data_IF_124142489038
#
_entry.id   IF_124142489038
#
_cell.length_a   1.000
_cell.length_b   1.000
_cell.length_c   1.000
_cell.angle_alpha   90.00
_cell.angle_beta   90.00
_cell.angle_gamma   90.00
#
_symmetry.space_group_name_H-M   'P 1'
#
loop_
_entity.id
_entity.type
_entity.pdbx_description
1 polymer ?
#
# COMPACT_ATOMS: atom_id res chain seq x y z
N UNK A 1 22.47 -21.79 5.61
CA UNK A 1 22.47 -20.58 5.95
C UNK A 1 21.80 -19.95 4.99
N UNK A 2 20.21 -20.08 4.54
CA UNK A 2 19.68 -18.90 3.92
C UNK A 2 19.06 -17.84 4.45
N UNK A 3 19.50 -16.71 4.66
CA UNK A 3 19.07 -15.37 4.77
C UNK A 3 17.91 -15.36 4.28
N UNK A 4 16.68 -14.98 4.62
CA UNK A 4 15.64 -14.86 4.49
C UNK A 4 15.49 -12.89 4.14
N UNK A 5 16.05 -12.70 3.00
CA UNK A 5 16.38 -11.64 2.58
C UNK A 5 14.99 -11.16 2.27
N UNK A 6 14.32 -10.56 3.43
CA UNK A 6 12.61 -10.16 2.75
C UNK A 6 13.58 -8.56 2.28
N UNK A 7 12.75 -9.24 0.79
CA UNK A 7 12.78 -8.14 0.01
C UNK A 7 11.87 -6.56 0.27
N UNK A 8 11.75 -5.74 0.30
CA UNK A 8 11.37 -4.46 0.80
C UNK A 8 9.95 -4.76 -0.13
N UNK A 9 8.65 -5.14 -0.06
CA UNK A 9 7.49 -5.07 -0.69
C UNK A 9 7.44 -4.47 -1.38
N UNK A 10 6.60 -5.05 -2.86
CA UNK A 10 6.72 -4.14 -3.71
C UNK A 10 5.57 -2.87 -3.45
N UNK A 11 5.58 -2.22 -3.89
CA UNK A 11 4.49 -0.47 -3.88
C UNK A 11 3.66 -1.07 -4.58
N UNK A 12 2.24 -1.01 -3.75
CA UNK A 12 0.97 -1.41 -4.98
C UNK A 12 -0.11 -0.38 -4.47
N UNK A 13 -0.69 0.15 -6.01
CA UNK A 13 -1.67 0.89 -5.96
C UNK A 13 -2.75 0.28 -5.79
N UNK A 14 -3.86 1.06 -5.33
CA UNK A 14 -5.29 0.11 -5.18
C UNK A 14 -6.81 0.69 -5.79
N UNK A 15 -7.65 0.50 -6.94
CA UNK A 15 -8.29 1.50 -7.07
C UNK A 15 -9.63 0.26 -7.26
N UNK A 16 -10.43 0.45 -6.38
CA UNK A 16 -11.49 -0.29 -6.24
C UNK A 16 -10.98 -1.82 -6.10
N UNK A 17 -11.41 -2.50 -6.95
CA UNK A 17 -10.79 -4.28 -6.85
C UNK A 17 -9.87 -4.48 -7.67
N UNK A 18 -8.94 -3.28 -8.93
CA UNK A 18 -7.34 -3.49 -9.14
C UNK A 18 -6.44 -3.05 -8.70
N UNK A 19 -5.28 -3.57 -8.74
CA UNK A 19 -4.30 -3.52 -7.82
C UNK A 19 -3.22 -3.73 -8.71
N UNK A 20 -1.92 -2.36 -9.07
CA UNK A 20 -1.25 -1.93 -9.71
C UNK A 20 -0.31 -2.22 -9.40
N UNK A 21 1.13 -2.63 -9.32
CA UNK A 21 2.79 -2.75 -9.26
C UNK A 21 3.21 -1.12 -9.55
N UNK A 22 3.80 -0.87 -8.66
CA UNK A 22 4.05 0.85 -8.74
C UNK A 22 6.06 0.28 -8.51
N UNK A 23 6.42 0.99 -9.77
CA UNK A 23 8.28 1.07 -9.54
C UNK A 23 8.49 2.31 -8.76
N UNK A 24 8.95 2.42 -7.99
CA UNK A 24 9.72 3.76 -6.93
C UNK A 24 10.86 3.58 -7.13
N UNK A 25 11.66 5.05 -7.81
CA UNK A 25 12.73 5.51 -7.70
C UNK A 25 13.42 5.50 -6.39
N UNK A 26 14.69 5.63 -6.81
CA UNK A 26 15.79 5.77 -5.68
C UNK A 26 16.24 7.23 -5.17
N UNK A 27 15.13 7.70 -4.68
CA UNK A 27 15.73 9.41 -4.37
C UNK A 27 14.55 9.96 -2.82
N UNK A 28 15.36 10.59 -1.98
CA UNK A 28 14.77 10.86 -0.72
C UNK A 28 13.02 11.00 -0.91
N UNK A 29 12.35 12.02 -1.81
CA UNK A 29 10.85 11.66 -1.68
C UNK A 29 10.08 10.53 -2.32
N UNK A 30 10.84 9.63 -2.69
CA UNK A 30 10.42 8.19 -2.76
C UNK A 30 10.52 7.98 -1.73
N UNK A 31 11.80 7.71 -0.80
CA UNK A 31 12.13 6.92 0.39
C UNK A 31 10.89 7.42 1.07
N UNK A 32 10.73 8.72 1.62
CA UNK A 32 9.98 9.17 2.46
C UNK A 32 8.15 9.03 2.25
N UNK A 33 7.96 8.69 0.81
CA UNK A 33 6.43 8.42 0.25
C UNK A 33 6.24 7.62 0.84
N UNK A 34 7.52 6.48 0.64
CA UNK A 34 7.16 4.77 0.99
C UNK A 34 6.88 4.99 2.49
N UNK A 35 7.25 5.74 3.38
CA UNK A 35 7.22 5.72 4.89
C UNK A 35 5.84 6.55 5.52
N UNK A 36 4.99 7.10 4.54
CA UNK A 36 3.66 7.36 4.79
C UNK A 36 2.63 6.34 4.36
N UNK A 37 3.42 5.09 4.12
CA UNK A 37 2.30 3.78 3.73
C UNK A 37 1.96 3.12 4.96
N UNK A 38 0.63 2.41 5.04
CA UNK A 38 -0.30 2.80 3.82
C UNK A 38 -0.97 4.02 3.89
N UNK A 39 -1.49 4.52 2.88
CA UNK A 39 -2.05 5.80 2.70
C UNK A 39 -3.38 5.62 1.70
N UNK A 40 -4.53 5.89 1.84
CA UNK A 40 -5.74 6.44 1.49
C UNK A 40 -5.93 8.00 0.71
N UNK A 41 -6.02 8.19 -0.38
CA UNK A 41 -6.24 9.44 -0.91
C UNK A 41 -7.28 9.66 -1.97
N UNK A 42 -8.40 10.11 -2.03
CA UNK A 42 -9.68 10.76 -2.63
C UNK A 42 -9.02 11.36 -3.42
N UNK A 43 -8.63 11.68 -4.43
CA UNK A 43 -7.49 12.00 -5.31
C UNK A 43 -8.66 12.78 -7.03
N UNK A 44 -8.66 13.65 -6.99
CA UNK A 44 -9.37 14.76 -7.63
C UNK A 44 -9.34 14.86 -9.27
N UNK A 45 -9.73 14.69 -9.96
CA UNK A 45 -9.75 15.01 -11.39
C UNK A 45 -8.89 16.61 -11.89
N UNK A 46 -8.07 16.51 -12.56
CA UNK A 46 -8.09 17.95 -13.13
C UNK A 46 -7.23 17.72 -14.63
N UNK A 47 -8.21 18.15 -15.03
CA UNK A 47 -7.98 18.54 -17.06
C UNK A 47 -7.87 17.64 -17.52
N UNK A 48 -8.34 16.74 -17.13
CA UNK A 48 -8.86 15.34 -17.86
C UNK A 48 -7.36 14.46 -18.27
N UNK A 49 -6.51 14.51 -17.45
CA UNK A 49 -4.97 14.15 -17.54
C UNK A 49 -4.56 13.31 -16.88
N UNK A 50 -4.86 13.85 -15.18
CA UNK A 50 -4.36 13.80 -13.96
C UNK A 50 -5.20 13.84 -13.03
N UNK A 51 -4.67 13.01 -11.84
CA UNK A 51 -5.52 12.92 -10.75
C UNK A 51 -4.59 13.45 -9.77
N UNK A 52 -4.90 14.32 -8.48
CA UNK A 52 -4.49 14.99 -7.26
C UNK A 52 -4.73 14.62 -6.16
N UNK A 53 -4.04 14.89 -5.36
CA UNK A 53 -4.45 14.95 -3.92
C UNK A 53 -3.46 15.51 -2.88
N UNK A 54 -3.46 16.43 -1.85
CA UNK A 54 -2.45 16.64 -1.19
C UNK A 54 -2.13 15.19 0.15
N UNK A 55 -1.02 15.28 0.13
CA UNK A 55 -0.48 14.43 1.01
C UNK A 55 -0.22 15.37 2.59
N UNK A 56 -0.73 14.39 3.50
CA UNK A 56 -0.62 14.89 4.97
C UNK A 56 0.51 16.20 5.44
N UNK A 57 1.36 15.90 4.59
CA UNK A 57 3.11 15.92 5.12
C UNK A 57 3.90 16.40 4.11
N UNK A 58 4.84 17.72 4.23
CA UNK A 58 5.04 18.07 2.81
C UNK A 58 6.68 17.03 2.83
N UNK A 59 6.81 16.49 1.82
CA UNK A 59 8.26 15.34 1.68
C UNK A 59 9.28 16.76 0.72
N UNK A 60 10.57 16.18 1.26
CA UNK A 60 11.68 16.86 0.65
C UNK A 60 11.57 16.46 -1.17
N UNK A 61 11.68 17.65 -1.94
CA UNK A 61 12.07 18.05 -3.26
C UNK A 61 13.26 17.69 -3.80
N UNK A 62 13.42 17.70 -5.15
CA UNK A 62 14.08 17.85 -5.97
C UNK A 62 13.67 17.89 -7.32
N UNK A 63 12.76 18.91 -7.46
CA UNK A 63 12.13 19.01 -8.46
C UNK A 63 12.50 19.73 -10.15
N UNK A 64 12.68 19.18 -11.24
CA UNK A 64 13.02 19.30 -12.43
C UNK A 64 12.22 19.77 -13.50
N UNK A 65 12.40 20.28 -14.62
CA UNK A 65 10.94 20.17 -15.81
C UNK A 65 11.62 18.55 -16.31
N UNK A 66 10.71 18.15 -16.12
CA UNK A 66 10.87 16.76 -17.20
C UNK A 66 10.92 16.97 -18.72
N UNK A 67 10.10 17.85 -19.06
CA UNK A 67 9.97 18.14 -20.71
C UNK A 67 8.70 17.68 -21.29
N UNK A 68 8.78 15.75 -20.69
CA UNK A 68 7.25 15.38 -21.40
C UNK A 68 7.08 14.36 -19.78
N UNK A 69 5.74 13.93 -19.76
CA UNK A 69 5.18 13.32 -18.81
C UNK A 69 4.46 12.21 -19.71
N UNK A 70 4.33 10.62 -18.60
CA UNK A 70 3.98 9.86 -19.19
C UNK A 70 2.63 9.20 -18.73
N UNK A 71 1.68 8.57 -19.10
CA UNK A 71 0.78 8.04 -18.75
C UNK A 71 1.20 6.58 -17.81
N UNK A 72 0.74 6.63 -16.27
CA UNK A 72 1.48 5.93 -15.14
C UNK A 72 2.58 6.69 -14.25
N UNK A 73 3.09 7.86 -14.90
CA UNK A 73 3.74 8.71 -14.33
C UNK A 73 2.95 9.16 -12.34
N UNK A 74 3.69 8.58 -11.25
CA UNK A 74 3.43 8.94 -10.30
C UNK A 74 4.38 10.02 -9.80
N UNK A 75 3.91 11.65 -9.26
CA UNK A 75 4.57 12.52 -9.22
C UNK A 75 4.45 13.72 -8.09
N UNK A 76 5.27 14.30 -7.42
CA UNK A 76 5.00 15.50 -6.78
C UNK A 76 5.10 17.19 -7.18
N UNK A 77 4.04 17.78 -7.01
CA UNK A 77 4.19 19.02 -7.53
C UNK A 77 4.01 19.58 -6.02
N UNK A 78 4.98 20.86 -6.00
CA UNK A 78 5.47 21.40 -4.84
C UNK A 78 5.79 20.40 -4.09
N UNK A 79 5.49 20.68 -2.90
CA UNK A 79 5.91 19.47 -1.35
C UNK A 79 4.83 18.39 -1.22
N UNK A 80 3.72 18.81 -0.99
CA UNK A 80 2.50 18.17 -0.91
C UNK A 80 1.67 17.45 -1.96
N UNK A 81 1.44 18.19 -3.20
CA UNK A 81 0.80 17.95 -3.95
C UNK A 81 1.41 16.59 -4.91
N UNK A 82 0.37 15.23 -4.42
CA UNK A 82 0.45 13.85 -5.91
C UNK A 82 -0.17 13.83 -6.66
N UNK A 83 0.61 13.52 -7.90
CA UNK A 83 0.17 13.77 -8.92
C UNK A 83 0.33 12.36 -9.71
N UNK A 84 -0.96 11.94 -10.15
CA UNK A 84 -1.11 10.68 -10.53
C UNK A 84 -1.54 11.15 -12.04
N UNK A 85 -0.47 11.02 -12.98
CA UNK A 85 -0.74 10.82 -14.30
C UNK A 85 -1.43 9.62 -15.36
N UNK A 86 -2.59 9.92 -15.85
CA UNK A 86 -3.00 8.85 -16.86
C UNK A 86 -3.30 9.13 -18.38
N UNK A 87 -2.38 10.43 -19.03
CA UNK A 87 -2.49 10.85 -19.78
C UNK A 87 -1.08 11.36 -20.42
N UNK A 88 -0.56 11.16 -21.48
CA UNK A 88 0.80 11.62 -22.08
C UNK A 88 0.47 13.15 -21.98
N UNK A 89 1.39 13.95 -21.50
CA UNK A 89 1.35 15.70 -21.48
C UNK A 89 2.68 16.21 -21.59
N UNK A 90 2.68 17.32 -22.42
CA UNK A 90 3.77 18.19 -22.57
C UNK A 90 3.67 19.16 -21.29
N UNK A 91 4.31 20.09 -20.67
CA UNK A 91 5.36 21.11 -19.75
C UNK A 91 6.22 21.30 -19.67
N UNK A 92 6.06 22.71 -19.27
CA UNK A 92 7.78 23.07 -18.70
C UNK A 92 7.76 22.97 -16.80
N UNK A 93 6.38 22.77 -16.52
CA UNK A 93 6.36 22.78 -15.01
C UNK A 93 7.41 21.89 -14.36
N UNK A 94 7.95 21.88 -12.91
CA UNK A 94 8.76 21.38 -12.52
C UNK A 94 7.91 20.39 -11.28
N UNK A 95 8.48 19.27 -11.46
CA UNK A 95 8.04 18.39 -10.61
C UNK A 95 9.13 17.55 -10.16
N UNK A 96 8.80 16.94 -9.06
CA UNK A 96 10.00 15.66 -7.97
C UNK A 96 9.27 14.29 -8.62
N UNK A 97 9.54 13.48 -9.42
CA UNK A 97 9.46 11.96 -9.51
C UNK A 97 9.70 11.29 -8.35
N UNK A 98 8.39 10.63 -8.12
CA UNK A 98 8.72 9.29 -7.16
C UNK A 98 8.72 7.99 -7.86
N UNK A 99 7.96 7.54 -8.92
CA UNK A 99 7.82 6.32 -9.04
C UNK A 99 6.86 6.17 -10.64
N UNK A 100 6.30 4.82 -10.91
CA UNK A 100 5.88 4.82 -12.57
C UNK A 100 4.97 3.61 -12.35
N UNK A 101 3.56 3.55 -12.01
CA UNK A 101 2.99 2.61 -12.43
C UNK A 101 2.99 1.49 -13.86
N UNK A 102 3.46 0.02 -13.66
CA UNK A 102 3.72 -0.50 -14.44
C UNK A 102 2.72 -0.62 -15.59
N UNK A 103 1.66 -0.92 -15.19
CA UNK A 103 0.40 -1.23 -16.25
C UNK A 103 -0.36 0.49 -16.45
N UNK A 104 -0.06 1.26 -17.51
CA UNK A 104 -0.78 2.21 -17.41
C UNK A 104 -1.85 2.46 -17.91
N UNK A 105 -2.29 1.32 -19.25
CA UNK A 105 -3.34 0.66 -20.03
C UNK A 105 -4.54 0.21 -18.85
N UNK A 106 -4.17 -0.40 -17.71
CA UNK A 106 -5.25 -0.77 -17.28
C UNK A 106 -5.31 0.09 -16.12
N UNK A 107 -4.52 1.16 -15.81
CA UNK A 107 -4.57 2.25 -14.98
C UNK A 107 -5.68 3.49 -15.70
N UNK A 108 -5.48 3.47 -16.78
CA UNK A 108 -6.31 4.56 -17.14
C UNK A 108 -7.85 3.81 -17.71
N UNK A 109 -7.87 2.83 -17.36
CA UNK A 109 -9.13 1.85 -17.61
C UNK A 109 -9.74 2.06 -15.82
N UNK A 110 -9.08 2.15 -15.11
CA UNK A 110 -9.85 2.07 -13.63
C UNK A 110 -9.58 3.18 -13.03
N UNK A 111 -9.14 4.53 -13.48
CA UNK A 111 -9.38 5.70 -12.76
C UNK A 111 -10.43 6.43 -13.16
N UNK A 112 -10.71 6.18 -14.30
CA UNK A 112 -12.19 6.71 -14.94
C UNK A 112 -12.06 8.61 -14.74
N UNK A 113 -13.37 8.83 -14.98
CA UNK A 113 -13.49 10.18 -14.93
C UNK A 113 -13.52 10.96 -13.10
N UNK A 114 -13.30 11.95 -12.78
CA UNK A 114 -13.89 12.58 -11.83
C UNK A 114 -12.83 12.47 -10.41
N UNK A 115 -13.68 11.84 -9.44
CA UNK A 115 -12.87 11.75 -8.38
C UNK A 115 -13.33 10.55 -8.18
N UNK A 116 -12.05 10.17 -7.15
CA UNK A 116 -11.69 8.51 -7.30
C UNK A 116 -10.98 8.18 -5.65
N UNK A 117 -11.12 7.22 -5.11
CA UNK A 117 -10.40 6.47 -3.72
C UNK A 117 -9.35 5.94 -4.10
N UNK A 118 -7.79 5.96 -4.13
CA UNK A 118 -6.91 5.37 -4.13
C UNK A 118 -6.18 4.75 -3.01
N UNK A 119 -5.69 3.65 -2.86
CA UNK A 119 -5.01 3.15 -1.66
C UNK A 119 -3.24 2.97 -2.21
N UNK A 120 -2.56 3.08 -1.59
CA UNK A 120 -0.93 2.82 -1.26
C UNK A 120 -0.73 2.14 -0.34
N UNK A 121 0.07 1.00 -0.91
CA UNK A 121 0.42 0.16 0.24
C UNK A 121 1.74 -0.84 -0.31
N UNK A 122 2.68 -1.43 0.63
CA UNK A 122 3.75 -2.41 0.39
C UNK A 122 2.94 -3.19 0.63
N UNK A 123 3.21 -4.24 -0.35
CA UNK A 123 2.87 -5.72 -0.83
C UNK A 123 2.95 -6.62 0.51
N UNK A 124 1.48 -6.57 1.32
CA UNK A 124 1.77 -7.50 2.49
C UNK A 124 2.50 -8.72 2.04
N UNK A 125 3.41 -9.19 2.91
CA UNK A 125 4.01 -10.71 3.03
C UNK A 125 2.84 -11.23 3.60
N UNK A 126 2.42 -12.04 2.73
CA UNK A 126 1.11 -13.13 3.77
C UNK A 126 2.18 -14.56 4.25
N UNK A 127 2.19 -13.93 5.44
CA UNK A 127 2.78 -15.19 5.98
C UNK A 127 1.62 -16.18 6.30
N UNK A 128 1.48 -17.41 5.48
CA UNK A 128 0.65 -18.59 5.54
C UNK A 128 1.13 -18.86 6.81
N UNK A 129 0.07 -19.13 7.83
CA UNK A 129 0.42 -19.37 9.56
C UNK A 129 1.43 -20.39 9.43
N UNK A 130 2.46 -20.66 10.26
CA UNK A 130 3.10 -22.06 10.18
C UNK A 130 1.79 -22.69 10.90
N UNK A 131 1.00 -23.57 10.11
CA UNK A 131 0.20 -24.84 10.52
C UNK A 131 1.07 -25.61 11.21
N UNK A 132 0.03 -26.36 12.62
CA UNK A 132 0.88 -27.00 13.44
C UNK A 132 1.08 -28.68 12.94
N UNK A 133 2.07 -29.02 12.33
CA UNK A 133 2.27 -29.80 11.36
C UNK A 133 2.47 -31.15 12.56
N UNK A 134 1.74 -31.96 13.33
CA UNK A 134 1.83 -32.77 13.98
C UNK A 134 3.12 -33.84 13.33
N UNK A 135 4.21 -34.31 14.58
CA UNK A 135 4.87 -35.29 14.67
C UNK A 135 6.19 -35.53 14.83
N UNK A 136 7.11 -35.22 15.58
CA UNK A 136 8.16 -36.97 16.06
C UNK A 136 8.19 -36.35 17.74
N UNK A 137 8.15 -37.93 18.37
CA UNK A 137 7.64 -37.89 19.80
C UNK A 137 9.86 -38.59 20.19
N UNK A 138 10.21 -37.62 21.07
CA UNK A 138 10.40 -38.60 22.56
C UNK A 138 11.49 -37.93 23.29
N UNK A 139 11.09 -38.17 24.91
CA UNK A 139 12.03 -37.90 25.87
C UNK A 139 12.07 -36.68 27.20
N UNK A 140 10.73 -36.75 27.56
CA UNK A 140 10.34 -37.04 29.28
C UNK A 140 11.06 -35.65 29.96
N UNK A 141 10.66 -34.97 30.61
CA UNK A 141 10.58 -34.86 32.25
C UNK A 141 9.22 -34.79 32.97
N UNK A 142 8.72 -35.10 33.60
CA UNK A 142 7.31 -35.02 34.35
C UNK A 142 7.57 -34.01 35.66
N UNK A 143 7.59 -32.48 36.18
CA UNK A 143 7.64 -32.20 37.22
C UNK A 143 5.85 -31.91 37.57
N UNK A 144 5.17 -32.88 38.12
CA UNK A 144 3.93 -32.61 39.24
C UNK A 144 4.10 -31.01 39.90
N UNK A 145 2.67 -30.68 39.48
CA UNK A 145 2.02 -29.77 40.39
C UNK A 145 0.50 -29.62 39.73
N UNK A 146 -0.49 -30.16 40.04
CA UNK A 146 -1.55 -29.87 40.57
C UNK A 146 -3.17 -29.34 40.22
N UNK A 147 -3.81 -30.43 40.08
CA UNK A 147 -5.49 -29.67 39.51
C UNK A 147 -6.14 -28.67 40.43
N UNK A 148 -7.40 -28.53 39.97
CA UNK A 148 -8.30 -28.97 39.41
C UNK A 148 -9.16 -27.81 38.24
N UNK A 149 -9.19 -27.41 37.26
CA UNK A 149 -10.66 -27.25 36.38
C UNK A 149 -12.12 -26.80 37.55
N UNK A 150 -12.35 -26.15 37.58
CA UNK A 150 -14.10 -25.88 37.45
C UNK A 150 -14.88 -24.90 37.19
N UNK A 151 -15.80 -25.09 35.96
CA UNK A 151 -16.83 -24.72 35.58
C UNK A 151 -17.03 -22.95 35.19
N UNK A 152 -17.48 -22.89 34.23
CA UNK A 152 -18.61 -21.89 34.14
C UNK A 152 -19.73 -22.09 33.07
N UNK A 153 -20.31 -23.17 33.03
CA UNK A 153 -21.49 -23.37 32.12
C UNK A 153 -22.80 -22.81 33.14
N UNK A 154 -23.82 -22.42 31.56
CA UNK A 154 -25.59 -21.91 31.60
C UNK A 154 -25.41 -20.11 31.24
N UNK A 155 -25.90 -20.45 30.12
CA UNK A 155 -26.55 -19.13 29.85
C UNK A 155 -28.12 -19.96 30.01
N UNK A 156 -29.00 -20.46 30.39
CA UNK A 156 -30.14 -20.46 29.96
C UNK A 156 -31.42 -19.73 30.20
N UNK A 157 -32.43 -19.49 29.01
CA UNK A 157 -33.46 -19.36 28.94
C UNK A 157 -34.32 -18.24 29.40
N UNK A 158 -34.59 -17.19 28.79
CA UNK A 158 -36.34 -16.43 28.48
C UNK A 158 -37.52 -16.89 29.09
N UNK A 159 -38.18 -15.49 28.63
CA UNK A 159 -39.53 -15.09 29.18
C UNK A 159 -40.15 -14.81 30.36
N UNK A 160 -41.14 -13.44 29.63
CA UNK A 160 -41.97 -12.91 30.29
C UNK A 160 -41.94 -12.41 31.78
N UNK A 161 -42.43 -11.04 32.31
CA UNK A 161 -43.33 -10.35 32.56
C UNK A 161 -43.19 -9.07 31.58
#
# INVERSE_FOLDING_TARGET
MSANNSSAGDLQLTIGSSVFTTSILDNPTASAFRSLLPLDLRMSDLNGNEKHADLPTALPTASTDPGSIRAGDLMLYGSRTLVLWYEDYSTTYTYTRIGVIEDSEGLVAAVGEGQIDIRFAIEGISVSDPTPSSNQASSVKVSSYGWPLMIFLCLMYVLIY
#
